data_IF_130688069777
#
_entry.id   IF_130688069777
#
_cell.length_a   1.000
_cell.length_b   1.000
_cell.length_c   1.000
_cell.angle_alpha   90.00
_cell.angle_beta   90.00
_cell.angle_gamma   90.00
#
_symmetry.space_group_name_H-M   'P 1'
#
loop_
_entity.id
_entity.type
_entity.pdbx_description
1 polymer ?
#
# COMPACT_ATOMS: atom_id res chain seq x y z
N UNK A 1 5.37 10.99 -1.63
CA UNK A 1 5.72 11.64 -0.20
C UNK A 1 4.80 10.44 0.89
N UNK A 2 4.57 10.58 1.89
CA UNK A 2 4.15 9.40 2.86
C UNK A 2 3.70 11.03 3.61
N UNK A 3 1.98 10.52 3.59
CA UNK A 3 1.13 11.05 4.43
C UNK A 3 0.76 10.71 6.04
N UNK A 4 0.99 9.73 6.09
CA UNK A 4 0.62 8.13 7.33
C UNK A 4 0.52 7.28 7.18
N UNK A 5 0.41 6.66 8.40
CA UNK A 5 0.75 4.58 7.94
C UNK A 5 -0.06 4.22 9.25
N UNK A 6 -0.83 3.01 8.55
CA UNK A 6 -1.94 2.26 9.38
C UNK A 6 -1.00 0.53 9.67
N UNK A 7 -1.00 0.42 10.92
CA UNK A 7 -0.63 -0.41 11.34
C UNK A 7 -1.58 -1.72 11.29
N UNK A 8 -2.20 -2.61 10.53
CA UNK A 8 -3.36 -3.49 10.52
C UNK A 8 -2.51 -4.71 10.99
N UNK A 9 -1.27 -4.83 11.68
CA UNK A 9 -0.58 -6.11 12.03
C UNK A 9 -0.07 -5.99 13.27
N UNK A 10 -0.27 -4.88 14.24
CA UNK A 10 0.53 -4.77 15.63
C UNK A 10 1.93 -5.05 15.59
N UNK A 11 2.44 -5.00 14.41
CA UNK A 11 4.38 -5.25 14.60
C UNK A 11 4.82 -4.35 14.19
N UNK A 12 4.27 -3.04 13.85
CA UNK A 12 5.68 -1.99 13.50
C UNK A 12 5.51 -1.51 12.05
N UNK A 13 6.18 -0.65 12.10
CA UNK A 13 6.14 0.01 10.11
C UNK A 13 7.56 -0.17 10.09
N UNK A 14 8.57 -1.15 10.71
CA UNK A 14 9.96 -1.03 9.98
C UNK A 14 10.28 -1.81 8.80
N UNK A 15 9.31 -1.97 8.06
CA UNK A 15 9.13 -2.54 6.60
C UNK A 15 8.95 -1.14 5.99
N UNK A 16 8.89 -0.12 5.97
CA UNK A 16 8.78 1.31 5.11
C UNK A 16 9.83 1.76 5.33
N UNK A 17 11.00 1.32 4.71
CA UNK A 17 12.68 1.85 4.79
C UNK A 17 13.56 0.66 4.06
N UNK A 18 15.13 1.11 3.94
CA UNK A 18 16.27 0.43 3.18
C UNK A 18 16.72 -0.16 4.44
N UNK A 19 15.68 -1.26 4.78
CA UNK A 19 16.82 -2.00 6.02
C UNK A 19 17.30 -3.21 5.56
N UNK A 20 19.02 -3.69 5.79
CA UNK A 20 19.62 -4.79 5.37
C UNK A 20 19.29 -6.09 5.94
N UNK A 21 18.14 -6.28 6.03
CA UNK A 21 17.25 -7.18 6.63
C UNK A 21 16.37 -8.09 5.85
N UNK A 22 16.66 -8.45 4.31
CA UNK A 22 16.52 -9.37 3.89
C UNK A 22 14.88 -8.94 2.34
N UNK A 23 14.26 -9.60 1.71
CA UNK A 23 13.99 -9.31 0.48
C UNK A 23 12.61 -9.21 0.84
N UNK A 24 11.59 -9.71 2.08
CA UNK A 24 10.18 -9.42 2.71
C UNK A 24 10.03 -7.88 2.75
N UNK A 25 10.84 -7.11 2.67
CA UNK A 25 10.22 -5.57 3.26
C UNK A 25 11.05 -4.44 2.25
N UNK A 26 10.80 -4.98 0.88
CA UNK A 26 11.18 -4.20 -0.48
C UNK A 26 9.89 -4.01 -1.03
N UNK A 27 9.14 -5.44 -1.18
CA UNK A 27 8.29 -4.89 -1.92
C UNK A 27 6.55 -3.56 -2.38
N UNK A 28 6.90 -3.73 -0.73
CA UNK A 28 6.51 -2.28 -0.86
C UNK A 28 7.05 -0.79 -0.92
N UNK A 29 7.85 -0.94 -0.44
CA UNK A 29 8.54 0.03 -0.39
C UNK A 29 9.07 0.63 -1.83
N UNK A 30 9.27 -0.68 -2.66
CA UNK A 30 9.38 -0.34 -3.88
C UNK A 30 8.36 0.36 -5.00
N UNK A 31 7.48 -0.65 -4.67
CA UNK A 31 5.87 -0.06 -5.51
C UNK A 31 5.08 1.14 -4.71
N UNK A 32 5.66 1.57 -3.75
CA UNK A 32 5.12 3.35 -3.33
C UNK A 32 6.47 4.02 -4.20
N UNK A 33 7.29 3.62 -4.25
CA UNK A 33 8.20 4.55 -4.83
C UNK A 33 7.97 4.71 -6.45
N UNK A 34 7.48 3.50 -7.15
CA UNK A 34 7.00 3.53 -8.57
C UNK A 34 6.13 4.89 -8.79
N UNK A 35 4.85 4.81 -7.22
CA UNK A 35 3.67 5.64 -7.48
C UNK A 35 4.54 7.17 -6.78
N UNK A 36 4.99 7.37 -5.64
CA UNK A 36 5.21 8.87 -5.26
C UNK A 36 6.51 8.96 -4.69
N UNK A 37 7.31 8.42 -5.40
CA UNK A 37 8.75 9.10 -5.03
C UNK A 37 8.69 10.12 -5.85
N UNK A 38 9.74 10.92 -4.68
CA UNK A 38 9.95 12.43 -5.25
C UNK A 38 10.46 12.78 -6.53
N UNK A 39 10.28 14.25 -6.80
CA UNK A 39 11.18 14.39 -8.36
C UNK A 39 11.87 15.49 -8.04
N UNK A 40 13.17 15.36 -7.76
CA UNK A 40 14.27 15.82 -7.37
C UNK A 40 15.15 15.75 -8.26
N UNK A 41 15.37 15.35 -9.23
CA UNK A 41 16.54 15.42 -10.06
C UNK A 41 17.46 14.24 -10.35
N UNK A 42 17.32 13.31 -9.03
CA UNK A 42 18.26 12.48 -8.63
C UNK A 42 17.48 10.79 -8.93
N UNK A 43 18.31 10.12 -9.27
CA UNK A 43 17.86 8.46 -10.07
C UNK A 43 16.20 8.58 -10.72
N UNK A 44 15.52 7.83 -9.49
CA UNK A 44 13.69 7.72 -10.23
C UNK A 44 12.95 8.58 -9.53
N UNK A 45 11.93 8.55 -9.90
CA UNK A 45 10.71 10.08 -9.53
C UNK A 45 9.29 8.72 -9.92
N UNK A 46 8.27 8.91 -8.71
CA UNK A 46 6.85 8.36 -8.85
C UNK A 46 6.08 8.79 -10.13
N UNK A 47 4.93 8.08 -10.76
CA UNK A 47 3.95 8.66 -11.62
C UNK A 47 3.40 9.99 -11.44
N UNK A 48 3.25 9.52 -10.18
CA UNK A 48 2.11 10.76 -8.92
C UNK A 48 3.29 11.49 -7.49
N UNK A 49 4.12 11.84 -8.68
CA UNK A 49 5.33 12.46 -7.11
C UNK A 49 4.91 13.22 -6.37
N UNK A 50 4.14 14.17 -6.74
CA UNK A 50 3.31 15.44 -6.72
C UNK A 50 2.12 14.92 -5.42
N UNK A 51 1.59 13.85 -5.14
CA UNK A 51 0.60 12.86 -4.51
C UNK A 51 1.40 12.61 -3.28
N UNK A 52 0.56 12.34 -2.20
CA UNK A 52 0.36 11.68 -0.66
C UNK A 52 -0.56 10.38 -0.74
N UNK A 53 1.30 9.52 0.04
CA UNK A 53 0.43 8.13 0.46
C UNK A 53 -0.01 7.88 2.08
N UNK A 54 -0.99 6.97 2.00
CA UNK A 54 -1.19 6.26 2.67
C UNK A 54 -0.90 5.16 3.06
N UNK A 55 -0.16 4.88 4.10
CA UNK A 55 0.79 2.86 3.20
C UNK A 55 0.04 2.34 4.77
N UNK A 56 -0.70 1.27 3.87
CA UNK A 56 -1.09 0.27 5.14
C UNK A 56 -0.27 -0.99 5.29
N UNK A 57 0.10 -1.28 6.15
CA UNK A 57 0.45 -2.92 6.60
C UNK A 57 -0.20 -3.75 6.76
N UNK A 58 -0.55 -4.62 6.46
CA UNK A 58 -1.70 -5.99 6.65
C UNK A 58 -0.55 -7.09 6.72
N UNK A 59 0.52 -7.44 6.59
CA UNK A 59 1.31 -8.20 6.94
C UNK A 59 2.43 -8.16 6.83
N UNK A 60 3.58 -9.59 7.91
CA UNK A 60 4.73 -9.09 8.14
C UNK A 60 5.41 -10.36 7.58
N UNK A 61 4.92 -10.95 6.61
CA UNK A 61 5.76 -12.27 5.76
C UNK A 61 5.26 -12.40 4.05
N UNK A 62 5.49 -13.64 3.99
CA UNK A 62 4.65 -14.07 2.83
C UNK A 62 3.30 -13.82 2.01
N UNK A 63 2.26 -14.08 3.36
CA UNK A 63 0.90 -14.13 3.00
C UNK A 63 0.12 -12.98 3.80
N UNK A 64 -0.98 -12.45 3.26
CA UNK A 64 -1.64 -11.12 3.96
C UNK A 64 -3.03 -11.49 3.79
N UNK A 65 -3.42 -10.48 4.90
CA UNK A 65 -4.84 -11.09 5.26
C UNK A 65 -5.93 -9.68 4.65
N UNK A 66 -6.61 -10.09 3.53
CA UNK A 66 -7.32 -9.39 2.49
C UNK A 66 -8.78 -8.39 3.59
N UNK A 67 -8.94 -9.18 4.62
CA UNK A 67 -9.44 -8.63 5.74
C UNK A 67 -9.35 -7.17 6.35
N UNK A 68 -8.35 -7.13 6.40
CA UNK A 68 -7.22 -5.95 6.85
C UNK A 68 -7.28 -5.14 6.19
N UNK A 69 -7.05 -5.54 4.80
CA UNK A 69 -6.67 -4.78 3.85
C UNK A 69 -8.39 -3.86 3.78
N UNK A 70 -9.39 -4.71 3.76
CA UNK A 70 -10.78 -3.82 3.34
C UNK A 70 -10.86 -2.43 4.70
N UNK A 71 -10.28 -3.30 6.04
CA UNK A 71 -10.26 -2.02 7.18
C UNK A 71 -9.22 -1.12 6.77
N UNK A 72 -8.36 -1.38 6.52
CA UNK A 72 -7.29 -0.40 6.28
C UNK A 72 -7.59 0.68 5.06
N UNK A 73 -8.18 0.34 4.51
CA UNK A 73 -8.52 1.13 2.67
C UNK A 73 -9.81 1.76 3.61
N UNK A 74 -10.98 1.51 4.08
CA UNK A 74 -11.74 2.38 5.25
C UNK A 74 -11.62 3.27 5.47
N UNK A 75 -10.47 2.74 6.84
CA UNK A 75 -10.02 4.13 7.25
C UNK A 75 -9.03 5.17 6.32
N UNK A 76 -8.10 4.86 5.48
CA UNK A 76 -7.83 5.91 4.36
C UNK A 76 -8.33 6.35 3.69
N UNK A 77 -9.79 5.73 3.61
CA UNK A 77 -10.71 6.63 2.47
C UNK A 77 -11.24 7.35 3.82
N UNK A 78 -11.69 7.24 4.94
CA UNK A 78 -11.93 8.43 5.97
C UNK A 78 -11.02 9.34 6.26
N UNK A 79 -9.60 9.01 5.72
CA UNK A 79 -8.35 10.00 5.62
C UNK A 79 -8.34 10.89 4.25
N UNK A 80 -9.62 10.85 3.16
CA UNK A 80 -9.42 11.24 2.08
C UNK A 80 -8.91 10.24 1.36
N UNK A 81 -8.28 9.53 1.69
CA UNK A 81 -7.69 8.61 0.45
C UNK A 81 -9.13 8.20 -0.78
N UNK A 82 -8.49 8.71 -2.24
CA UNK A 82 -9.37 8.00 -2.89
C UNK A 82 -9.20 7.61 -4.17
N UNK A 83 -7.80 7.00 -4.27
CA UNK A 83 -7.03 5.93 -5.22
C UNK A 83 -6.25 5.01 -3.94
N UNK A 84 -6.65 3.51 -4.70
CA UNK A 84 -6.01 2.41 -3.61
C UNK A 84 -5.68 1.17 -4.39
N UNK A 85 -4.18 0.98 -4.28
CA UNK A 85 -3.42 0.17 -4.59
C UNK A 85 -3.31 -1.23 -3.65
N UNK A 86 -3.32 -2.34 -3.46
CA UNK A 86 -3.68 -3.40 -3.41
C UNK A 86 -2.24 -4.37 -4.16
N UNK A 87 -1.22 -3.97 -3.32
CA UNK A 87 0.08 -4.99 -3.85
C UNK A 87 0.57 -6.28 -3.22
N UNK A 88 -0.48 -6.80 -3.05
CA UNK A 88 -0.22 -8.34 -2.48
C UNK A 88 -0.76 -9.82 -3.81
N UNK A 89 0.31 -10.41 -4.01
CA UNK A 89 -0.73 -11.71 -5.07
C UNK A 89 -1.02 -12.46 -3.19
N UNK A 90 -2.45 -12.59 -3.68
CA UNK A 90 -3.37 -13.90 -2.82
C UNK A 90 -3.88 -14.42 -3.29
N UNK A 91 -4.57 -15.58 -2.78
CA UNK A 91 -6.14 -15.86 -3.32
C UNK A 91 -7.40 -15.03 -3.06
N UNK A 92 -7.31 -14.25 -3.50
CA UNK A 92 -8.68 -13.26 -3.34
C UNK A 92 -9.56 -13.79 -3.26
N UNK A 93 -10.37 -14.32 -1.97
CA UNK A 93 -11.48 -15.48 -1.91
C UNK A 93 -12.70 -14.57 -2.88
N UNK A 94 -14.06 -15.30 -3.26
CA UNK A 94 -14.85 -14.96 -4.43
C UNK A 94 -14.92 -13.84 -3.33
N UNK A 95 -15.62 -13.33 -2.14
CA UNK A 95 -16.37 -12.20 -1.26
C UNK A 95 -15.41 -10.80 -2.45
N UNK A 96 -14.34 -10.83 -1.68
CA UNK A 96 -13.43 -9.60 -2.37
C UNK A 96 -13.20 -9.63 -3.75
N UNK A 97 -13.09 -10.58 -4.86
CA UNK A 97 -13.52 -10.33 -5.87
C UNK A 97 -14.98 -9.95 -6.49
N UNK A 98 -15.85 -10.54 -5.63
CA UNK A 98 -17.22 -10.33 -6.25
C UNK A 98 -17.27 -8.60 -5.54
N UNK A 99 -17.17 -8.67 -4.27
CA UNK A 99 -16.97 -6.78 -4.32
C UNK A 99 -16.00 -5.63 -4.80
N UNK A 100 -15.14 -6.40 -5.77
CA UNK A 100 -14.10 -5.30 -6.64
C UNK A 100 -15.32 -5.39 -7.73
N UNK A 101 -16.60 -4.93 -8.20
CA UNK A 101 -17.30 -4.35 -9.00
C UNK A 101 -16.69 -2.82 -9.75
N UNK A 102 -16.83 -2.86 -11.17
CA UNK A 102 -16.56 -1.37 -11.40
C UNK A 102 -17.78 -0.78 -11.45
N UNK A 103 -17.19 0.47 -10.09
CA UNK A 103 -19.00 1.08 -10.11
C UNK A 103 -19.07 2.21 -11.00
N UNK A 104 -18.16 2.80 -11.86
CA UNK A 104 -18.58 3.56 -13.30
C UNK A 104 -17.22 3.38 -13.89
N UNK A 105 -16.87 3.76 -15.07
CA UNK A 105 -15.98 4.40 -15.96
C UNK A 105 -15.74 6.06 -15.32
N UNK A 106 -14.33 6.40 -15.38
CA UNK A 106 -14.04 7.99 -14.74
C UNK A 106 -14.74 8.57 -16.01
#
# INVERSE_FOLDING_TARGET
>A
QIHSTIDKTNAGMDDIGYTSGGSKYYHGSHVLGTIVAKKDGDGMHGVAFDSQAIVIKIGNGRSVDTALAAEGFKEAADSGAVVGNLSANSRYDSDFRNNTKKLSDG
#
